data_IF_269170747172
#
_entry.id   IF_269170747172
#
_cell.length_a   1.000
_cell.length_b   1.000
_cell.length_c   1.000
_cell.angle_alpha   90.00
_cell.angle_beta   90.00
_cell.angle_gamma   90.00
#
_symmetry.space_group_name_H-M   'P 1'
#
loop_
_entity.id
_entity.type
_entity.pdbx_description
1 polymer ?
#
# COMPACT_ATOMS: atom_id res chain seq x y z
N UNK A 1 -33.72 2.83 17.84
CA UNK A 1 -34.35 2.18 17.69
C UNK A 1 -33.76 0.96 17.44
N UNK A 2 -33.57 0.08 18.21
CA UNK A 2 -33.29 -1.37 17.97
C UNK A 2 -33.63 -2.45 17.07
N UNK A 3 -32.80 -2.86 16.45
CA UNK A 3 -33.03 -4.34 15.80
C UNK A 3 -32.16 -5.32 15.80
N UNK A 4 -32.34 -5.62 16.88
CA UNK A 4 -31.93 -6.94 17.74
C UNK A 4 -32.16 -8.43 16.54
N UNK A 5 -31.40 -8.54 15.65
CA UNK A 5 -31.24 -9.92 14.71
C UNK A 5 -31.19 -10.79 15.54
N UNK A 6 -32.48 -11.47 16.08
CA UNK A 6 -32.18 -13.21 16.47
C UNK A 6 -31.72 -14.26 15.64
N UNK A 7 -30.61 -15.07 15.77
CA UNK A 7 -30.41 -15.84 15.13
C UNK A 7 -30.64 -17.03 16.16
N UNK A 8 -31.80 -17.68 15.69
CA UNK A 8 -32.17 -19.35 16.94
C UNK A 8 -31.20 -20.28 16.25
N UNK A 9 -29.97 -20.62 16.84
CA UNK A 9 -29.71 -22.54 16.49
C UNK A 9 -30.38 -23.11 17.21
N UNK A 10 -31.31 -23.97 16.70
CA UNK A 10 -31.94 -25.08 17.40
C UNK A 10 -31.31 -25.99 17.41
N UNK A 11 -30.34 -26.36 18.65
CA UNK A 11 -30.17 -27.86 19.18
C UNK A 11 -30.77 -28.97 18.95
N UNK A 12 -30.66 -30.27 18.26
CA UNK A 12 -31.27 -31.19 18.28
C UNK A 12 -30.33 -32.38 18.58
N UNK A 13 -30.43 -33.22 19.71
CA UNK A 13 -30.25 -34.22 20.18
C UNK A 13 -29.83 -35.21 18.99
N UNK A 14 -29.66 -37.29 19.41
CA UNK A 14 -28.40 -36.92 20.11
C UNK A 14 -27.86 -38.50 19.47
N UNK A 15 -26.52 -38.52 19.49
CA UNK A 15 -26.42 -40.32 19.36
C UNK A 15 -24.89 -40.32 19.94
N UNK A 16 -24.68 -41.18 20.58
CA UNK A 16 -23.80 -42.06 21.61
C UNK A 16 -22.26 -42.45 20.91
N UNK A 17 -21.19 -42.65 22.00
CA UNK A 17 -19.98 -42.48 21.87
C UNK A 17 -18.47 -42.32 22.16
N UNK A 18 -18.38 -42.35 23.52
CA UNK A 18 -17.07 -42.59 24.03
C UNK A 18 -15.79 -41.07 23.86
N UNK A 19 -15.76 -40.97 25.29
CA UNK A 19 -14.46 -40.29 25.76
C UNK A 19 -13.02 -40.17 25.09
N UNK A 20 -12.54 -38.74 24.57
CA UNK A 20 -10.91 -38.37 25.45
C UNK A 20 -11.38 -36.59 24.66
N UNK A 21 -10.57 -36.14 25.50
CA UNK A 21 -10.21 -34.58 25.04
C UNK A 21 -8.62 -34.76 24.17
N UNK A 22 -9.06 -34.05 23.31
CA UNK A 22 -7.64 -33.12 23.48
C UNK A 22 -8.06 -31.38 22.72
N UNK A 23 -7.74 -30.87 24.02
CA UNK A 23 -7.80 -28.97 24.29
C UNK A 23 -6.58 -28.43 23.28
N UNK A 24 -7.86 -28.54 21.91
CA UNK A 24 -6.66 -27.50 20.96
C UNK A 24 -8.48 -26.79 20.96
N UNK A 25 -7.63 -25.39 21.19
CA UNK A 25 -8.42 -24.06 21.01
C UNK A 25 -8.58 -24.12 19.33
N UNK A 26 -9.98 -23.73 18.62
CA UNK A 26 -9.75 -23.78 17.12
C UNK A 26 -9.27 -22.38 17.04
N UNK A 27 -8.40 -22.13 16.55
CA UNK A 27 -7.18 -21.00 15.69
C UNK A 27 -8.59 -20.38 14.58
N UNK A 28 -8.63 -19.45 15.88
CA UNK A 28 -9.89 -18.16 15.40
C UNK A 28 -9.49 -18.17 13.41
N UNK A 29 -10.14 -18.83 12.87
CA UNK A 29 -10.03 -18.59 11.25
C UNK A 29 -10.71 -17.02 11.15
N UNK A 30 -9.26 -16.57 10.68
CA UNK A 30 -9.72 -14.94 10.69
C UNK A 30 -10.47 -15.04 9.27
N UNK A 31 -11.09 -13.98 10.19
CA UNK A 31 -12.63 -13.85 9.13
C UNK A 31 -12.25 -12.38 7.82
N UNK A 32 -12.08 -13.09 6.97
CA UNK A 32 -12.14 -12.55 6.00
C UNK A 32 -12.85 -11.39 5.45
N UNK A 33 -12.61 -10.67 6.27
CA UNK A 33 -14.17 -9.03 5.83
C UNK A 33 -14.26 -8.83 4.48
N UNK A 34 -15.06 -9.25 3.86
CA UNK A 34 -15.29 -8.74 2.51
C UNK A 34 -14.49 -7.11 2.30
N UNK A 35 -13.28 -7.32 1.98
CA UNK A 35 -12.61 -5.99 1.72
C UNK A 35 -13.20 -5.04 0.16
N UNK A 36 -13.77 -4.19 0.99
CA UNK A 36 -14.68 -2.83 -0.04
C UNK A 36 -12.62 -2.16 -0.84
N UNK A 37 -12.88 -1.93 -1.99
CA UNK A 37 -11.82 -1.24 -2.69
C UNK A 37 -11.58 -0.19 -1.80
N UNK A 38 -10.40 0.37 -1.93
CA UNK A 38 -9.06 1.12 -1.23
C UNK A 38 -8.27 1.82 -1.79
N UNK A 39 -8.16 3.27 -1.66
CA UNK A 39 -7.66 4.00 -2.21
C UNK A 39 -6.26 3.84 -1.64
N UNK A 40 -5.00 3.58 -1.86
CA UNK A 40 -3.62 3.09 -0.99
C UNK A 40 -3.22 3.81 -2.16
N UNK A 41 -2.06 4.95 -1.51
CA UNK A 41 -0.88 5.99 -1.95
C UNK A 41 0.52 4.88 -1.46
N UNK A 42 1.17 4.61 -2.72
CA UNK A 42 2.45 3.58 -2.60
C UNK A 42 3.70 4.66 -2.84
N UNK A 43 4.55 5.34 -1.84
CA UNK A 43 5.64 6.09 -1.63
C UNK A 43 6.90 5.27 -2.07
N UNK A 44 7.61 5.71 -3.34
CA UNK A 44 8.92 4.85 -3.34
C UNK A 44 10.18 6.14 -4.00
N UNK A 45 11.48 5.88 -3.33
CA UNK A 45 12.24 6.21 -4.03
C UNK A 45 12.69 5.51 -5.66
N UNK A 46 11.81 4.31 -5.59
CA UNK A 46 12.32 3.10 -6.59
C UNK A 46 11.35 2.68 -6.86
N UNK A 47 10.90 2.31 -7.97
CA UNK A 47 10.06 1.67 -9.32
C UNK A 47 10.63 1.20 -9.87
N UNK A 48 9.37 -0.19 -10.69
CA UNK A 48 9.06 -0.15 -12.12
C UNK A 48 9.69 1.06 -13.40
N UNK A 49 10.51 1.16 -13.86
CA UNK A 49 11.46 0.40 -14.84
C UNK A 49 12.78 -0.03 -14.25
N UNK A 50 13.00 0.45 -12.62
CA UNK A 50 14.81 0.16 -12.69
C UNK A 50 14.69 -1.35 -12.28
N UNK A 51 15.85 -1.96 -12.15
CA UNK A 51 15.74 -3.35 -11.84
C UNK A 51 16.63 -3.47 -10.64
N UNK A 52 16.05 -3.50 -9.51
CA UNK A 52 16.42 -3.64 -8.29
C UNK A 52 15.45 -4.62 -7.62
N UNK A 53 15.59 -5.12 -6.10
CA UNK A 53 15.21 -5.82 -5.39
C UNK A 53 13.98 -4.78 -4.72
N UNK A 54 13.57 -3.31 -4.49
CA UNK A 54 12.94 -2.77 -4.13
C UNK A 54 11.87 -2.51 -4.66
N UNK A 55 12.25 -2.38 -6.02
CA UNK A 55 10.99 -1.98 -7.25
C UNK A 55 10.95 -3.63 -7.81
N UNK A 56 11.62 -4.58 -7.78
CA UNK A 56 10.80 -5.46 -7.65
C UNK A 56 9.11 -6.07 -6.69
N UNK A 57 10.11 -5.85 -5.43
CA UNK A 57 8.81 -6.06 -4.14
C UNK A 57 7.89 -4.88 -4.04
N UNK A 58 7.88 -3.87 -5.19
CA UNK A 58 6.74 -2.78 -5.27
C UNK A 58 6.15 -3.03 -6.68
N UNK A 59 6.91 -3.77 -7.39
CA UNK A 59 6.12 -4.32 -8.68
C UNK A 59 4.82 -4.87 -8.17
N UNK A 60 5.22 -6.32 -7.33
CA UNK A 60 4.18 -7.40 -7.24
C UNK A 60 3.37 -6.87 -6.06
N UNK A 61 3.89 -5.96 -5.08
CA UNK A 61 2.73 -4.89 -4.07
C UNK A 61 1.28 -4.50 -4.89
N UNK A 62 1.88 -3.61 -6.01
CA UNK A 62 0.94 -3.25 -6.73
C UNK A 62 -0.21 -3.90 -7.53
N UNK A 63 0.80 -5.17 -8.29
CA UNK A 63 -0.22 -6.32 -9.02
C UNK A 63 -1.34 -6.64 -7.63
N UNK A 64 -0.37 -7.07 -6.70
CA UNK A 64 -1.88 -7.70 -5.54
C UNK A 64 -2.83 -6.82 -5.49
N UNK A 65 -2.67 -5.46 -5.47
CA UNK A 65 -3.42 -4.56 -4.56
C UNK A 65 -4.44 -4.08 -5.88
N UNK A 66 -3.81 -3.84 -7.29
CA UNK A 66 -4.97 -4.09 -8.33
C UNK A 66 -5.40 -5.00 -8.43
N UNK A 67 -5.12 -6.46 -8.60
CA UNK A 67 -5.85 -7.46 -9.30
C UNK A 67 -7.17 -7.50 -7.96
N UNK A 68 -6.97 -7.13 -6.53
CA UNK A 68 -8.03 -7.04 -5.56
C UNK A 68 -9.54 -5.79 -5.93
N UNK A 69 -8.38 -4.60 -6.84
CA UNK A 69 -9.51 -3.97 -7.35
C UNK A 69 -9.19 -2.60 -6.34
N UNK A 70 -8.26 -2.56 -5.68
CA UNK A 70 -7.78 -1.24 -4.77
C UNK A 70 -6.95 0.00 -5.92
N UNK A 71 -7.90 0.93 -5.47
CA UNK A 71 -7.08 2.18 -6.44
C UNK A 71 -5.54 2.29 -5.94
N UNK A 72 -4.80 2.15 -6.74
CA UNK A 72 -3.36 2.48 -6.59
C UNK A 72 -3.16 3.76 -6.81
N UNK A 73 -2.03 4.84 -6.14
CA UNK A 73 -1.46 6.19 -6.18
C UNK A 73 0.12 5.57 -6.37
N UNK A 74 0.98 5.95 -7.05
CA UNK A 74 2.24 5.82 -6.87
C UNK A 74 3.03 6.98 -7.03
N UNK A 75 3.95 7.22 -5.84
CA UNK A 75 4.76 8.68 -5.89
C UNK A 75 6.11 7.81 -5.97
N UNK A 76 6.66 8.84 -6.79
CA UNK A 76 7.99 8.00 -7.41
C UNK A 76 9.11 9.57 -7.81
N UNK A 77 10.26 9.37 -7.98
CA UNK A 77 11.13 10.02 -8.63
C UNK A 77 11.01 10.18 -10.07
N UNK A 78 11.27 11.21 -11.28
CA UNK A 78 12.00 10.75 -12.37
C UNK A 78 12.88 10.48 -12.80
N UNK A 79 13.16 9.75 -13.58
CA UNK A 79 14.32 8.87 -14.49
C UNK A 79 14.84 10.38 -15.32
N UNK A 80 15.44 10.04 -15.97
CA UNK A 80 16.09 11.34 -16.84
C UNK A 80 15.40 11.69 -17.93
N UNK A 81 14.99 10.75 -18.81
CA UNK A 81 13.89 11.32 -19.82
C UNK A 81 12.19 10.69 -19.66
N UNK A 82 12.21 11.53 -17.76
CA UNK A 82 10.77 11.53 -17.95
C UNK A 82 10.68 13.07 -17.27
N UNK A 83 9.39 12.77 -17.77
CA UNK A 83 8.20 14.38 -17.59
C UNK A 83 7.88 14.02 -15.95
N UNK A 84 7.83 15.20 -15.36
CA UNK A 84 6.98 15.39 -14.32
C UNK A 84 5.99 15.72 -13.79
N UNK A 85 5.29 15.03 -13.16
CA UNK A 85 3.66 15.21 -13.35
C UNK A 85 2.75 14.04 -12.78
N UNK A 86 0.98 14.52 -12.87
CA UNK A 86 0.39 13.00 -12.47
C UNK A 86 -0.14 12.59 -13.74
N UNK A 87 -0.25 11.59 -13.61
CA UNK A 87 -0.50 10.80 -14.70
C UNK A 87 -1.39 9.75 -14.14
N UNK A 88 -2.41 9.09 -15.50
CA UNK A 88 -3.06 8.16 -15.70
C UNK A 88 -2.35 6.58 -15.64
N UNK A 89 -2.83 5.71 -15.04
CA UNK A 89 -2.39 4.48 -16.22
C UNK A 89 -3.05 3.86 -17.51
N UNK A 90 -2.06 3.99 -18.17
CA UNK A 90 -2.44 3.19 -19.63
C UNK A 90 -2.00 2.03 -19.74
N UNK A 91 -2.29 0.83 -18.80
CA UNK A 91 -2.70 -0.49 -18.93
C UNK A 91 -1.21 -1.38 -18.46
N UNK A 92 -0.72 -0.54 -17.71
CA UNK A 92 0.28 -0.92 -17.09
C UNK A 92 -0.22 -2.44 -16.05
N UNK A 93 -1.47 -2.14 -15.59
CA UNK A 93 -1.72 -3.33 -14.38
C UNK A 93 -1.09 -2.62 -12.92
N UNK A 94 -0.28 -1.98 -12.83
CA UNK A 94 0.58 -1.68 -11.84
C UNK A 94 0.36 -0.40 -10.78
N UNK A 95 -0.58 0.50 -11.49
CA UNK A 95 -1.35 1.77 -10.98
C UNK A 95 -2.21 1.78 -11.41
N UNK A 96 -3.60 2.61 -10.27
CA UNK A 96 -4.48 3.76 -11.36
C UNK A 96 -3.75 5.37 -11.73
N UNK A 97 -2.91 5.65 -10.88
CA UNK A 97 -2.68 7.21 -11.01
C UNK A 97 -0.76 6.66 -10.29
N UNK A 98 -0.17 7.57 -11.17
CA UNK A 98 1.26 7.97 -10.75
C UNK A 98 1.61 9.37 -10.62
N UNK A 99 2.31 9.71 -9.65
CA UNK A 99 2.60 10.81 -9.32
C UNK A 99 4.32 11.10 -9.73
N UNK A 100 4.86 11.52 -10.46
CA UNK A 100 6.30 11.67 -10.56
C UNK A 100 6.92 12.90 -10.27
N UNK A 101 7.71 12.91 -9.41
CA UNK A 101 8.28 13.76 -8.62
C UNK A 101 9.48 14.10 -9.26
N UNK A 102 10.62 15.35 -8.46
CA UNK A 102 11.72 15.50 -9.10
C UNK A 102 12.76 14.70 -8.38
N UNK A 103 13.53 13.93 -9.21
CA UNK A 103 14.45 12.88 -8.58
C UNK A 103 16.21 13.86 -8.87
N UNK A 104 16.67 13.52 -7.63
CA UNK A 104 18.24 14.11 -8.14
C UNK A 104 19.16 12.67 -7.85
N UNK A 105 20.42 12.63 -8.32
CA UNK A 105 20.92 11.73 -9.10
C UNK A 105 21.98 11.33 -7.72
N UNK A 106 22.07 10.55 -7.27
CA UNK A 106 22.82 10.36 -5.76
C UNK A 106 24.11 10.24 -6.61
N UNK A 107 25.30 10.68 -5.73
CA UNK A 107 26.55 11.16 -5.88
C UNK A 107 27.52 9.29 -5.72
N UNK A 108 28.02 8.84 -6.75
CA UNK A 108 28.51 7.46 -6.82
C UNK A 108 27.97 6.54 -7.67
N UNK A 109 26.44 6.72 -7.69
CA UNK A 109 25.00 5.84 -8.45
C UNK A 109 24.43 6.47 -9.73
N UNK A 110 25.21 6.50 -10.67
CA UNK A 110 24.12 7.34 -11.51
C UNK A 110 22.74 7.04 -11.98
N UNK A 111 22.16 5.59 -11.23
CA UNK A 111 21.07 5.31 -11.68
C UNK A 111 20.23 5.04 -10.65
N UNK A 112 20.79 5.73 -9.53
CA UNK A 112 19.82 5.90 -8.15
C UNK A 112 19.51 7.18 -8.38
N UNK A 113 18.03 7.48 -8.25
CA UNK A 113 17.92 9.11 -8.11
C UNK A 113 17.53 9.04 -6.74
N UNK A 114 16.97 10.06 -5.79
CA UNK A 114 15.99 10.22 -5.09
C UNK A 114 15.31 11.52 -5.30
N UNK A 115 13.64 10.88 -5.16
CA UNK A 115 12.75 11.99 -4.79
C UNK A 115 12.74 12.95 -4.25
N UNK A 116 12.00 13.97 -4.55
CA UNK A 116 11.80 15.48 -3.88
C UNK A 116 10.81 15.87 -3.84
N UNK A 117 9.89 15.90 -3.07
CA UNK A 117 8.52 16.97 -3.07
C UNK A 117 8.37 17.78 -2.28
N UNK A 118 7.47 18.87 -2.28
CA UNK A 118 6.94 19.42 -1.80
C UNK A 118 5.83 18.88 -0.46
N UNK A 119 6.03 18.75 0.80
CA UNK A 119 4.92 18.10 1.68
C UNK A 119 3.51 19.13 1.22
N UNK A 120 3.45 20.09 0.70
CA UNK A 120 2.15 21.47 0.27
C UNK A 120 1.63 20.37 -0.89
N UNK A 121 2.75 19.72 -1.81
CA UNK A 121 2.22 19.20 -3.14
C UNK A 121 1.53 18.12 -3.02
N UNK A 122 2.34 17.39 -1.85
CA UNK A 122 1.47 16.08 -1.84
C UNK A 122 0.48 15.72 -0.88
N UNK A 123 0.00 17.38 0.09
CA UNK A 123 -0.79 17.34 0.53
C UNK A 123 -2.17 17.81 -0.30
N UNK A 124 -1.78 19.01 -1.19
CA UNK A 124 -2.29 19.30 -2.39
C UNK A 124 -3.06 17.70 -3.17
N UNK A 125 -2.56 17.15 -3.24
CA UNK A 125 -3.12 15.78 -3.83
C UNK A 125 -3.99 14.96 -2.83
N UNK A 126 -3.85 14.94 -1.81
CA UNK A 126 -4.03 14.02 -0.93
C UNK A 126 -5.76 14.63 -0.54
N UNK A 127 -5.43 16.14 -0.61
CA UNK A 127 -6.92 16.96 -0.34
C UNK A 127 -8.25 16.30 -1.54
N UNK A 128 -7.46 16.24 -2.60
CA UNK A 128 -8.34 16.30 -3.81
C UNK A 128 -8.48 14.65 -4.01
N UNK A 129 -7.58 13.78 -3.72
CA UNK A 129 -7.63 12.42 -4.08
C UNK A 129 -7.04 11.62 -2.92
N UNK A 130 -8.12 11.43 -1.47
CA UNK A 130 -7.64 11.23 -0.62
C UNK A 130 -7.49 9.44 -0.18
N UNK A 131 -6.46 9.24 -0.13
CA UNK A 131 -6.16 7.89 -0.24
C UNK A 131 -6.67 7.23 1.44
N UNK A 132 -7.39 6.12 1.72
CA UNK A 132 -7.15 5.42 2.56
C UNK A 132 -6.42 5.07 3.58
N UNK A 133 -5.07 4.89 3.21
CA UNK A 133 -3.62 4.29 3.50
C UNK A 133 -2.85 4.75 2.79
N UNK A 134 -1.78 4.98 3.32
CA UNK A 134 -0.18 5.36 2.53
C UNK A 134 0.86 4.65 3.18
N UNK A 135 1.68 4.00 2.09
CA UNK A 135 2.82 3.07 2.68
C UNK A 135 3.82 3.55 1.77
N UNK A 136 4.55 3.69 2.36
CA UNK A 136 6.65 4.17 2.68
C UNK A 136 7.36 3.64 2.18
N UNK A 137 7.66 2.77 1.17
CA UNK A 137 8.61 1.96 1.04
C UNK A 137 10.14 1.86 0.80
N UNK A 138 10.73 3.08 1.23
CA UNK A 138 11.71 4.16 1.34
C UNK A 138 12.23 5.09 1.84
N UNK A 139 13.31 5.39 3.00
CA UNK A 139 13.77 6.47 4.12
C UNK A 139 14.64 7.30 3.37
N UNK A 140 13.96 7.71 2.32
CA UNK A 140 14.66 8.97 1.48
C UNK A 140 13.63 10.27 1.37
N UNK A 141 14.09 11.18 1.13
CA UNK A 141 13.87 12.68 1.33
C UNK A 141 12.34 12.67 0.96
N UNK A 142 11.75 11.82 -0.57
CA UNK A 142 10.44 11.82 -0.49
C UNK A 142 9.46 10.97 0.47
N UNK A 143 10.31 10.07 0.88
CA UNK A 143 9.62 9.13 1.92
C UNK A 143 9.42 10.29 3.22
N UNK A 144 10.35 11.19 3.81
CA UNK A 144 9.91 11.81 4.82
C UNK A 144 9.03 12.84 4.33
N UNK A 145 9.18 13.28 3.42
CA UNK A 145 8.51 14.03 2.98
C UNK A 145 6.53 14.08 2.93
N UNK A 146 6.42 12.69 2.66
CA UNK A 146 5.03 12.63 2.30
C UNK A 146 4.79 11.81 3.56
N UNK A 147 5.38 11.41 4.71
CA UNK A 147 5.01 11.07 6.39
C UNK A 147 5.27 11.87 6.69
N UNK A 148 5.64 13.82 6.41
CA UNK A 148 5.13 14.87 6.96
C UNK A 148 3.75 15.39 6.27
N UNK A 149 3.44 15.34 5.20
CA UNK A 149 2.27 15.63 4.49
C UNK A 149 0.77 14.59 4.91
N UNK A 150 0.92 13.15 5.76
CA UNK A 150 0.15 12.62 6.21
C UNK A 150 0.10 13.02 6.96
N UNK A 151 0.66 13.09 7.90
CA UNK A 151 0.41 13.63 9.53
C UNK A 151 -0.16 14.49 9.28
N UNK A 152 -0.04 15.99 8.77
CA UNK A 152 -0.77 16.94 8.48
C UNK A 152 -2.27 16.83 8.08
N UNK A 153 -2.64 15.85 7.76
CA UNK A 153 -4.03 15.08 7.10
C UNK A 153 -4.53 14.58 7.90
N UNK A 154 -3.92 13.49 8.72
CA UNK A 154 -4.05 12.48 9.98
C UNK A 154 -4.27 11.49 9.16
N UNK A 155 -3.62 10.77 8.05
CA UNK A 155 -3.95 10.02 7.58
C UNK A 155 -3.53 8.50 7.72
N UNK A 156 -3.30 7.14 7.77
CA UNK A 156 -2.89 6.24 8.00
C UNK A 156 -1.21 6.01 7.84
N UNK A 157 -0.47 5.82 7.60
CA UNK A 157 0.88 5.52 7.20
C UNK A 157 1.20 4.06 8.18
N UNK A 158 1.78 3.15 6.99
CA UNK A 158 2.56 2.09 7.35
C UNK A 158 4.10 2.36 6.45
N UNK A 159 4.76 1.92 7.26
CA UNK A 159 6.55 2.07 6.29
C UNK A 159 7.34 0.53 6.36
N UNK A 160 7.55 0.25 5.03
CA UNK A 160 8.88 -1.18 5.22
C UNK A 160 9.62 -1.01 4.83
N UNK A 161 10.80 -1.74 5.40
CA UNK A 161 12.22 -1.34 4.73
C UNK A 161 12.75 -2.94 4.24
N UNK A 162 13.00 -2.45 2.91
CA UNK A 162 13.34 -3.96 1.75
C UNK A 162 14.61 -3.98 1.77
N UNK A 163 15.85 -3.95 2.92
CA UNK A 163 17.18 -4.13 2.38
C UNK A 163 17.36 -5.98 2.34
N UNK A 164 17.56 -6.50 1.64
CA UNK A 164 18.39 -7.63 1.41
C UNK A 164 19.81 -7.43 0.47
N UNK A 165 20.75 -7.48 0.88
CA UNK A 165 22.12 -6.75 0.69
C UNK A 165 22.64 -8.31 0.50
N UNK A 166 22.68 -9.33 0.00
CA UNK A 166 23.50 -10.70 -0.40
C UNK A 166 23.70 -10.66 -1.88
#
# INVERSE_FOLDING_TARGET
>A
MSRSCRISVMASFHSKGMTAEPSGTPVTEAQLTERRPQHITIVSETFPPEINGVANTMRHLCQGLMQRGHHVTVVRPRQPHEQKGLFESTGSGLFSTELVVNGLPLPGYADLRFGTARPSSLKKLWQKQRPDGIYVATQGPLGVAAVNAARSLALPVSSGFHTNFH
#
